data_IF_703969698104
#
_entry.id   IF_703969698104
#
_cell.length_a   1.000
_cell.length_b   1.000
_cell.length_c   1.000
_cell.angle_alpha   90.00
_cell.angle_beta   90.00
_cell.angle_gamma   90.00
#
_symmetry.space_group_name_H-M   'P 1'
#
loop_
_entity.id
_entity.type
_entity.pdbx_description
1 polymer ?
#
# COMPACT_ATOMS: atom_id res chain seq x y z
N UNK A 1 55.78 -65.66 -0.75
CA UNK A 1 56.23 -64.83 0.96
C UNK A 1 55.32 -63.75 0.94
N UNK A 2 54.00 -63.55 1.41
CA UNK A 2 53.68 -64.05 2.65
C UNK A 2 53.00 -63.16 4.04
N UNK A 3 51.74 -63.13 3.81
CA UNK A 3 51.34 -62.04 5.25
C UNK A 3 51.33 -60.96 5.91
N UNK A 4 50.56 -60.21 5.66
CA UNK A 4 49.36 -60.35 6.63
C UNK A 4 48.84 -58.87 6.76
N UNK A 5 47.40 -59.48 6.71
CA UNK A 5 46.06 -57.69 6.88
C UNK A 5 46.41 -57.59 9.00
N UNK A 6 46.39 -56.74 9.51
CA UNK A 6 45.22 -56.82 9.85
C UNK A 6 43.76 -55.80 9.99
N UNK A 7 42.48 -56.11 10.08
CA UNK A 7 41.08 -56.02 9.84
C UNK A 7 41.01 -54.89 11.04
N UNK A 8 40.23 -53.57 11.61
CA UNK A 8 39.61 -53.40 12.29
C UNK A 8 38.61 -52.08 12.10
N UNK A 9 37.43 -52.68 12.11
CA UNK A 9 36.14 -51.89 12.00
C UNK A 9 35.97 -51.48 13.09
N UNK A 10 35.16 -50.37 12.91
CA UNK A 10 34.71 -49.47 14.32
C UNK A 10 33.57 -48.52 13.36
N UNK A 11 32.47 -49.51 13.43
CA UNK A 11 30.57 -49.12 12.49
C UNK A 11 30.60 -48.16 14.36
N UNK A 12 30.55 -46.82 13.76
CA UNK A 12 29.44 -45.74 14.69
C UNK A 12 28.55 -46.38 14.27
N UNK A 13 28.15 -46.29 15.38
CA UNK A 13 26.12 -46.39 15.54
C UNK A 13 25.42 -45.48 15.42
N UNK A 14 24.32 -45.81 14.30
CA UNK A 14 23.62 -44.43 14.10
C UNK A 14 22.47 -44.05 14.61
N UNK A 15 22.67 -43.87 16.46
CA UNK A 15 22.19 -43.23 17.27
C UNK A 15 22.73 -42.30 18.41
N UNK A 16 23.76 -41.91 17.82
CA UNK A 16 24.24 -40.66 18.56
C UNK A 16 24.01 -38.88 17.70
N UNK A 17 23.71 -39.48 16.50
CA UNK A 17 23.48 -37.96 15.59
C UNK A 17 22.49 -37.28 15.63
N UNK A 18 21.24 -38.30 16.67
CA UNK A 18 19.42 -37.47 16.79
C UNK A 18 20.36 -36.55 18.24
N UNK A 19 20.78 -36.27 18.91
CA UNK A 19 20.86 -35.65 20.22
C UNK A 19 21.80 -34.27 19.62
N UNK A 20 22.37 -34.15 18.79
CA UNK A 20 23.47 -33.63 18.41
C UNK A 20 22.60 -31.90 17.94
N UNK A 21 21.15 -32.23 17.22
CA UNK A 21 20.72 -31.15 16.12
C UNK A 21 18.77 -30.93 17.17
N UNK A 22 18.81 -31.18 18.51
CA UNK A 22 17.93 -30.59 19.26
C UNK A 22 17.89 -30.04 20.58
N UNK A 23 19.45 -28.76 20.02
CA UNK A 23 19.72 -27.77 21.09
C UNK A 23 19.92 -26.53 20.47
N UNK A 24 19.59 -25.75 19.42
CA UNK A 24 19.60 -24.63 18.93
C UNK A 24 18.49 -24.07 18.22
N UNK A 25 17.62 -24.64 18.38
CA UNK A 25 16.62 -23.85 18.31
C UNK A 25 15.22 -24.15 19.36
N UNK A 26 14.80 -23.04 20.01
CA UNK A 26 13.72 -22.89 21.10
C UNK A 26 14.68 -22.01 22.26
N UNK A 27 15.49 -20.95 22.57
CA UNK A 27 15.68 -20.32 23.57
C UNK A 27 14.54 -18.98 23.81
N UNK A 28 13.30 -18.98 22.98
CA UNK A 28 12.64 -17.85 23.64
C UNK A 28 10.95 -18.76 23.88
N UNK A 29 11.05 -19.15 24.88
CA UNK A 29 9.47 -19.71 25.05
C UNK A 29 9.00 -19.87 26.20
N UNK A 30 9.04 -18.87 27.16
CA UNK A 30 8.24 -18.70 28.59
C UNK A 30 8.73 -17.04 28.78
N UNK A 31 9.98 -16.17 28.45
CA UNK A 31 9.53 -15.21 28.80
C UNK A 31 8.92 -13.77 27.91
N UNK A 32 8.92 -14.24 26.54
CA UNK A 32 7.94 -13.54 25.73
C UNK A 32 6.32 -13.97 25.99
N UNK A 33 6.02 -15.08 25.91
CA UNK A 33 4.71 -15.54 26.52
C UNK A 33 3.78 -14.49 27.68
N UNK A 34 4.98 -14.28 28.49
CA UNK A 34 4.42 -13.95 29.48
C UNK A 34 4.36 -12.20 29.79
N UNK A 35 5.26 -11.64 28.68
CA UNK A 35 5.49 -10.43 28.23
C UNK A 35 4.21 -10.23 27.46
N UNK A 36 4.12 -10.97 26.53
CA UNK A 36 2.70 -10.59 25.48
C UNK A 36 1.39 -10.69 26.57
N UNK A 37 1.10 -11.78 27.44
CA UNK A 37 -0.17 -11.47 28.08
C UNK A 37 -0.18 -10.63 28.85
N UNK A 38 1.02 -10.29 29.55
CA UNK A 38 0.91 -8.71 30.63
C UNK A 38 0.92 -7.58 29.72
N UNK A 39 1.11 -7.67 28.57
CA UNK A 39 0.17 -6.68 27.77
C UNK A 39 -1.03 -6.43 27.80
N UNK A 40 -1.46 -7.44 27.00
CA UNK A 40 -3.29 -7.69 27.24
C UNK A 40 -3.46 -7.67 28.18
N UNK A 41 -2.81 -7.79 29.56
CA UNK A 41 -3.66 -7.70 31.04
C UNK A 41 -3.27 -6.13 31.25
N UNK A 42 -2.23 -5.17 31.01
CA UNK A 42 -2.18 -3.90 31.08
C UNK A 42 -3.00 -2.82 30.35
N UNK A 43 -3.16 -3.09 29.00
CA UNK A 43 -4.28 -3.05 28.26
C UNK A 43 -5.59 -2.85 28.68
N UNK A 44 -6.06 -3.68 29.08
CA UNK A 44 -7.52 -4.16 29.50
C UNK A 44 -7.92 -3.57 30.79
N UNK A 45 -6.67 -3.50 31.65
CA UNK A 45 -6.60 -2.89 32.91
C UNK A 45 -7.14 -1.17 33.00
N UNK A 46 -5.90 -0.96 31.82
CA UNK A 46 -6.30 0.75 31.45
C UNK A 46 -7.24 1.45 31.48
N UNK A 47 -7.92 0.27 30.04
CA UNK A 47 -9.42 0.28 29.42
C UNK A 47 -10.23 0.34 30.69
N UNK A 48 -10.47 -0.40 31.71
CA UNK A 48 -11.25 -0.69 32.68
C UNK A 48 -11.20 0.16 33.48
N UNK A 49 -10.20 0.94 34.04
CA UNK A 49 -10.09 2.01 34.93
C UNK A 49 -10.35 3.19 33.86
N UNK A 50 -9.76 3.71 32.82
CA UNK A 50 -10.36 4.72 32.03
C UNK A 50 -11.75 4.84 31.63
N UNK A 51 -12.69 3.95 31.76
CA UNK A 51 -13.92 3.94 31.72
C UNK A 51 -14.66 4.35 32.91
N UNK A 52 -13.79 3.46 34.29
CA UNK A 52 -14.35 3.59 35.10
C UNK A 52 -14.10 4.94 35.87
N UNK A 53 -13.57 5.39 35.63
CA UNK A 53 -12.96 6.93 35.73
C UNK A 53 -14.17 7.85 34.87
N UNK A 54 -14.41 7.38 33.56
CA UNK A 54 -15.31 8.47 32.94
C UNK A 54 -16.76 8.41 33.85
N UNK A 55 -17.77 6.50 34.07
CA UNK A 55 -18.63 6.74 34.14
C UNK A 55 -19.07 6.52 35.47
N UNK A 56 -17.82 6.69 36.39
CA UNK A 56 -18.07 6.76 37.79
C UNK A 56 -18.80 8.67 38.26
N UNK A 57 -18.31 9.23 37.84
CA UNK A 57 -18.65 10.79 37.87
C UNK A 57 -20.16 10.95 37.01
N UNK A 58 -20.74 10.26 35.83
CA UNK A 58 -21.13 10.76 35.83
C UNK A 58 -22.26 9.79 36.35
N UNK A 59 -21.88 8.65 37.32
CA UNK A 59 -23.13 7.81 37.66
C UNK A 59 -23.27 8.40 39.33
N UNK A 60 -22.47 8.79 39.90
CA UNK A 60 -22.11 9.36 41.41
C UNK A 60 -22.35 10.83 41.55
N UNK A 61 -22.02 11.37 40.64
CA UNK A 61 -22.45 13.49 40.56
C UNK A 61 -24.19 13.09 40.84
N UNK A 62 -24.71 13.75 41.50
CA UNK A 62 -26.05 14.30 41.42
C UNK A 62 -25.95 15.20 40.49
N UNK A 63 -27.20 15.80 39.30
CA UNK A 63 -27.45 16.25 38.17
C UNK A 63 -27.25 17.61 38.61
N UNK A 64 -26.00 18.82 39.11
CA UNK A 64 -26.29 19.22 39.28
C UNK A 64 -26.56 20.61 38.55
N UNK A 65 -27.90 20.27 38.10
CA UNK A 65 -28.22 21.39 37.53
C UNK A 65 -27.34 22.93 37.84
N UNK A 66 -26.88 23.30 36.71
CA UNK A 66 -26.35 24.66 36.28
C UNK A 66 -26.88 25.45 37.61
N UNK A 67 -26.89 26.42 38.25
CA UNK A 67 -27.50 26.85 39.17
C UNK A 67 -28.22 27.98 38.88
N UNK A 68 -29.98 27.42 38.94
CA UNK A 68 -30.53 28.36 38.22
C UNK A 68 -30.51 29.98 37.76
N UNK A 69 -30.99 30.29 36.82
CA UNK A 69 -30.30 31.57 37.02
C UNK A 69 -31.13 32.94 38.23
N UNK A 70 -31.78 31.86 38.33
CA UNK A 70 -33.13 32.49 39.46
C UNK A 70 -32.50 32.63 40.61
N UNK A 71 -31.51 32.20 41.49
CA UNK A 71 -30.42 31.98 42.62
C UNK A 71 -29.63 33.29 42.72
N UNK A 72 -29.10 33.37 41.59
CA UNK A 72 -28.70 34.79 41.39
C UNK A 72 -29.20 36.19 41.38
N UNK A 73 -30.72 35.73 41.03
CA UNK A 73 -31.88 37.27 41.18
C UNK A 73 -32.12 37.28 42.23
N UNK A 74 -32.21 36.61 43.03
CA UNK A 74 -32.62 36.65 44.37
C UNK A 74 -31.17 37.56 45.20
N UNK A 75 -29.87 37.37 45.23
CA UNK A 75 -28.63 38.03 45.54
C UNK A 75 -28.83 39.43 45.09
N UNK A 76 -28.99 39.70 43.82
CA UNK A 76 -28.66 41.09 43.32
C UNK A 76 -29.66 41.75 43.83
N UNK A 77 -31.26 41.46 43.87
CA UNK A 77 -32.40 42.18 44.67
C UNK A 77 -32.04 42.67 46.17
N UNK A 78 -31.21 41.79 46.52
CA UNK A 78 -31.00 42.33 47.97
C UNK A 78 -29.84 43.60 47.85
N UNK A 79 -28.89 43.35 46.85
CA UNK A 79 -27.88 44.70 46.90
C UNK A 79 -28.36 45.53 46.11
N UNK A 80 -29.63 45.58 45.04
CA UNK A 80 -30.43 46.76 45.19
C UNK A 80 -31.21 47.09 46.14
N UNK A 81 -31.55 46.51 47.00
CA UNK A 81 -31.80 47.42 48.37
C UNK A 81 -31.30 48.14 49.36
N UNK A 82 -30.23 47.44 49.31
CA UNK A 82 -29.16 47.99 50.02
C UNK A 82 -28.65 49.60 49.41
N UNK A 83 -28.39 48.96 48.14
CA UNK A 83 -28.08 50.69 47.34
C UNK A 83 -28.87 51.30 47.35
N UNK A 84 -30.52 51.50 47.25
CA UNK A 84 -31.50 52.28 47.26
C UNK A 84 -31.43 52.85 49.16
N UNK A 85 -31.12 52.38 50.14
CA UNK A 85 -31.41 52.88 51.33
C UNK A 85 -29.99 53.89 51.22
N UNK A 86 -29.04 53.29 51.07
CA UNK A 86 -27.84 54.43 50.35
C UNK A 86 -28.19 55.74 50.25
N UNK A 87 -29.05 55.39 48.72
CA UNK A 87 -29.46 56.55 48.24
C UNK A 87 -30.08 57.58 48.62
N UNK A 88 -30.79 56.92 49.55
CA UNK A 88 -31.95 57.64 50.06
C UNK A 88 -31.60 58.51 51.31
N UNK A 89 -30.59 57.67 52.16
CA UNK A 89 -29.68 58.17 53.18
C UNK A 89 -28.68 59.13 52.58
N UNK A 90 -28.32 59.61 51.54
CA UNK A 90 -27.56 60.41 51.04
C UNK A 90 -28.56 61.65 50.42
N UNK A 91 -29.80 61.54 50.71
CA UNK A 91 -31.05 62.81 50.04
C UNK A 91 -31.03 62.45 48.13
N UNK A 92 -30.17 61.41 47.63
CA UNK A 92 -30.19 61.16 46.29
C UNK A 92 -31.97 60.93 45.74
N UNK A 93 -32.66 60.60 46.41
CA UNK A 93 -33.97 60.06 45.94
C UNK A 93 -34.53 60.52 47.14
N UNK A 94 -36.35 61.20 46.96
CA UNK A 94 -37.40 61.79 47.83
C UNK A 94 -37.51 60.19 48.49
N UNK A 95 -38.03 60.39 49.66
CA UNK A 95 -38.76 59.34 50.61
C UNK A 95 -39.93 58.41 49.68
N UNK A 96 -40.74 59.28 49.26
CA UNK A 96 -41.67 58.71 48.75
C UNK A 96 -41.42 57.16 47.29
N UNK A 97 -40.33 58.15 46.56
CA UNK A 97 -39.61 57.37 45.63
C UNK A 97 -39.17 56.39 46.01
N UNK A 98 -38.20 56.31 47.17
CA UNK A 98 -37.63 55.01 47.46
C UNK A 98 -38.46 54.09 48.65
N UNK A 99 -39.70 54.28 48.95
CA UNK A 99 -40.47 53.40 49.56
C UNK A 99 -41.11 52.98 48.26
N UNK A 100 -41.70 53.37 47.29
CA UNK A 100 -42.36 52.70 45.75
C UNK A 100 -41.07 52.04 45.14
N UNK A 101 -39.84 52.40 45.47
CA UNK A 101 -39.07 51.38 44.74
C UNK A 101 -38.77 50.16 45.38
N UNK A 102 -38.43 50.53 46.69
CA UNK A 102 -38.53 49.38 47.46
C UNK A 102 -39.27 48.72 47.77
N UNK A 103 -40.89 49.13 47.23
CA UNK A 103 -42.29 47.88 47.86
C UNK A 103 -41.92 46.97 46.02
N UNK A 104 -41.40 47.57 45.06
CA UNK A 104 -41.63 46.96 43.73
C UNK A 104 -40.32 45.84 43.97
N UNK A 105 -39.13 45.93 44.35
CA UNK A 105 -37.90 45.36 44.79
C UNK A 105 -38.80 44.11 45.56
N UNK A 106 -39.16 44.87 46.20
CA UNK A 106 -39.48 43.07 47.55
C UNK A 106 -39.91 42.42 47.10
N UNK A 107 -41.23 42.72 45.97
CA UNK A 107 -41.87 41.93 45.33
C UNK A 107 -41.32 40.98 44.25
N UNK A 108 -40.41 41.78 43.77
CA UNK A 108 -39.42 40.83 42.88
C UNK A 108 -38.70 39.89 42.99
N UNK A 109 -38.44 40.37 44.79
CA UNK A 109 -37.49 39.23 45.40
C UNK A 109 -37.87 38.74 46.09
N UNK A 110 -39.74 38.51 46.02
CA UNK A 110 -40.61 37.63 47.13
C UNK A 110 -41.06 36.34 45.56
N UNK A 111 -40.94 37.08 44.62
CA UNK A 111 -41.49 36.27 43.50
C UNK A 111 -40.01 35.30 43.12
N UNK A 112 -39.23 35.76 43.02
CA UNK A 112 -38.09 35.12 42.95
C UNK A 112 -37.70 34.01 43.35
N UNK A 113 -37.95 34.32 45.08
CA UNK A 113 -37.76 33.18 46.14
C UNK A 113 -39.01 31.95 45.71
N UNK A 114 -39.73 32.44 45.53
CA UNK A 114 -41.13 31.38 45.23
C UNK A 114 -40.88 30.92 43.97
N UNK A 115 -40.20 31.49 42.93
CA UNK A 115 -40.11 30.67 41.42
C UNK A 115 -38.86 29.22 42.15
N UNK A 116 -37.85 29.85 42.84
CA UNK A 116 -36.88 29.06 43.04
C UNK A 116 -37.51 28.00 43.90
N UNK A 117 -38.25 28.23 45.34
CA UNK A 117 -38.64 27.01 46.66
C UNK A 117 -39.14 26.16 44.94
N UNK A 118 -40.57 26.64 44.05
CA UNK A 118 -40.95 25.75 43.35
C UNK A 118 -40.50 24.96 42.17
N UNK A 119 -38.95 25.33 42.02
CA UNK A 119 -38.17 24.81 41.08
C UNK A 119 -38.06 23.36 41.56
N UNK A 120 -38.48 21.98 40.49
CA UNK A 120 -39.04 20.84 41.08
C UNK A 120 -36.97 20.07 40.93
N UNK A 121 -37.20 19.88 42.42
CA UNK A 121 -36.06 19.10 43.16
C UNK A 121 -35.57 18.14 41.70
N UNK A 122 -34.23 18.13 41.13
CA UNK A 122 -33.83 17.51 39.81
C UNK A 122 -34.35 16.33 40.19
N UNK A 123 -34.62 14.98 39.74
CA UNK A 123 -35.25 13.96 39.69
C UNK A 123 -33.97 12.86 39.96
N UNK A 124 -34.28 11.90 41.10
CA UNK A 124 -32.66 10.95 41.37
C UNK A 124 -32.85 10.47 40.19
N UNK A 125 -31.48 10.04 39.70
CA UNK A 125 -31.23 9.18 39.12
C UNK A 125 -31.56 7.95 38.96
N UNK A 126 -32.76 7.07 38.55
CA UNK A 126 -33.12 5.69 38.82
C UNK A 126 -32.24 4.79 38.98
N UNK A 127 -32.50 3.54 40.33
CA UNK A 127 -31.75 2.59 39.86
C UNK A 127 -30.94 1.96 38.72
N UNK A 128 -32.13 1.67 37.75
CA UNK A 128 -31.91 1.49 36.93
C UNK A 128 -31.08 1.51 35.76
N UNK A 129 -30.72 2.92 35.80
CA UNK A 129 -30.06 4.16 34.73
C UNK A 129 -28.41 3.46 35.55
N UNK A 130 -28.40 3.83 37.14
CA UNK A 130 -26.85 3.62 37.74
C UNK A 130 -26.47 1.87 36.98
N UNK A 131 -27.93 1.02 37.13
CA UNK A 131 -27.22 -0.24 36.72
C UNK A 131 -26.69 -0.38 34.98
N UNK A 132 -27.50 0.49 34.60
CA UNK A 132 -27.18 0.31 33.25
C UNK A 132 -25.63 1.37 32.33
N UNK A 133 -25.44 2.33 33.50
CA UNK A 133 -24.34 2.89 33.86
C UNK A 133 -22.88 1.90 33.64
N UNK A 134 -23.22 1.12 35.27
CA UNK A 134 -22.04 0.15 35.11
C UNK A 134 -22.05 -1.07 34.48
N UNK A 135 -23.41 -1.98 34.37
CA UNK A 135 -23.04 -2.41 32.84
C UNK A 135 -22.22 -1.97 31.27
N UNK A 136 -21.93 -0.70 31.11
CA UNK A 136 -21.70 0.03 30.03
C UNK A 136 -20.23 -0.37 30.16
N UNK A 137 -20.10 0.23 31.80
CA UNK A 137 -18.63 0.42 32.31
C UNK A 137 -17.66 -1.21 32.44
N UNK A 138 -18.47 -2.55 32.99
CA UNK A 138 -17.69 -3.58 32.27
C UNK A 138 -17.93 -3.93 31.46
N UNK A 139 -19.04 -4.21 30.08
CA UNK A 139 -18.95 -4.78 28.77
C UNK A 139 -18.20 -4.30 27.92
N UNK A 140 -17.91 -3.35 28.12
CA UNK A 140 -17.47 -2.29 26.82
C UNK A 140 -15.92 -2.94 26.84
N UNK A 141 -14.96 -2.73 28.21
CA UNK A 141 -13.68 -3.33 27.91
C UNK A 141 -13.78 -4.39 27.41
N UNK A 142 -14.82 -5.62 28.03
CA UNK A 142 -14.93 -7.15 27.45
C UNK A 142 -15.31 -7.23 26.43
N UNK A 143 -16.42 -6.41 25.57
CA UNK A 143 -16.92 -6.81 23.96
C UNK A 143 -15.97 -6.44 23.43
N UNK A 144 -14.84 -5.06 23.79
CA UNK A 144 -13.70 -4.51 22.84
C UNK A 144 -12.59 -5.85 22.69
N UNK A 145 -12.14 -6.13 24.00
CA UNK A 145 -11.26 -7.39 23.94
C UNK A 145 -11.65 -8.42 22.93
N UNK A 146 -12.64 -8.85 23.50
CA UNK A 146 -13.37 -10.77 22.43
C UNK A 146 -13.84 -10.73 20.97
N UNK A 147 -13.85 -8.74 20.84
CA UNK A 147 -14.10 -8.37 19.31
C UNK A 147 -12.84 -8.16 18.80
N UNK A 148 -11.73 -7.82 19.18
CA UNK A 148 -10.44 -7.96 18.53
C UNK A 148 -9.71 -8.99 18.81
N UNK A 149 -10.04 -9.84 19.66
CA UNK A 149 -9.20 -11.24 19.41
C UNK A 149 -10.10 -12.23 18.71
N UNK A 150 -11.30 -11.86 18.16
CA UNK A 150 -11.81 -12.73 16.98
C UNK A 150 -11.73 -12.45 16.12
N UNK A 151 -11.79 -10.89 15.68
CA UNK A 151 -11.71 -10.17 14.24
C UNK A 151 -10.38 -9.55 14.10
N UNK A 152 -9.49 -9.29 14.78
CA UNK A 152 -8.35 -8.90 14.73
C UNK A 152 -7.20 -9.77 14.37
N UNK A 153 -5.75 -9.19 14.40
CA UNK A 153 -4.65 -10.06 14.29
C UNK A 153 -3.69 -9.81 15.56
N UNK A 154 -4.06 -10.26 16.81
CA UNK A 154 -3.12 -10.17 18.09
C UNK A 154 -2.04 -10.88 17.80
N UNK A 155 -1.94 -11.89 16.93
CA UNK A 155 -0.75 -12.15 16.87
C UNK A 155 0.66 -11.95 15.89
N UNK A 156 0.27 -10.71 15.38
CA UNK A 156 0.97 -9.73 14.46
C UNK A 156 1.46 -8.92 15.56
N UNK A 157 3.15 -8.99 15.58
CA UNK A 157 3.79 -8.41 16.05
C UNK A 157 4.20 -6.89 15.97
N UNK A 158 4.18 -6.18 16.67
CA UNK A 158 4.79 -4.69 16.64
C UNK A 158 5.62 -4.25 15.61
N UNK A 159 5.21 -3.73 14.67
CA UNK A 159 6.53 -2.82 13.18
C UNK A 159 6.84 -1.71 14.27
N UNK A 160 7.98 -1.58 15.03
CA UNK A 160 8.74 -0.62 15.18
C UNK A 160 8.41 0.76 13.87
N UNK A 161 8.75 1.84 14.29
CA UNK A 161 9.37 2.84 13.52
C UNK A 161 10.27 2.72 12.61
N UNK A 162 11.28 2.02 13.45
CA UNK A 162 12.56 1.67 12.38
C UNK A 162 12.73 0.60 11.64
N UNK A 163 11.48 -0.33 12.27
CA UNK A 163 11.30 -1.26 10.58
C UNK A 163 10.18 -0.62 9.50
N UNK A 164 9.79 0.22 9.37
CA UNK A 164 8.95 0.70 8.67
C UNK A 164 9.56 1.62 7.84
N UNK A 165 10.40 2.82 8.65
CA UNK A 165 11.53 3.64 7.74
C UNK A 165 12.96 3.05 7.09
N UNK A 166 13.06 1.38 7.64
CA UNK A 166 14.45 0.94 6.66
C UNK A 166 13.55 1.04 4.87
N UNK A 167 14.37 1.58 4.14
CA UNK A 167 14.06 1.59 2.93
C UNK A 167 13.71 -0.20 2.36
N UNK A 168 12.23 0.01 2.09
CA UNK A 168 12.13 -1.48 1.49
C UNK A 168 12.92 -2.02 0.91
N UNK A 169 13.82 -3.04 1.62
CA UNK A 169 14.43 -4.06 1.10
C UNK A 169 13.58 -4.73 -0.32
N UNK A 170 13.32 -4.21 -1.50
CA UNK A 170 12.63 -4.80 -2.58
C UNK A 170 12.78 -6.47 -1.94
N UNK A 171 11.69 -7.15 -1.78
CA UNK A 171 11.71 -8.63 -1.27
C UNK A 171 12.94 -9.21 -2.61
N UNK A 172 13.77 -9.76 -1.72
CA UNK A 172 15.01 -9.60 -2.91
C UNK A 172 14.52 -11.10 -3.82
N UNK A 173 13.53 -10.71 -4.75
CA UNK A 173 12.61 -11.41 -5.82
C UNK A 173 14.23 -12.59 -6.01
N UNK A 174 15.15 -12.44 -6.44
CA UNK A 174 16.39 -13.09 -7.14
C UNK A 174 16.69 -14.32 -5.78
N UNK A 175 16.85 -14.08 -4.31
CA UNK A 175 16.68 -14.83 -3.38
C UNK A 175 15.55 -15.76 -2.78
N UNK A 176 14.57 -15.01 -3.30
CA UNK A 176 13.71 -15.80 -2.82
C UNK A 176 13.15 -16.88 -4.19
N UNK A 177 13.38 -16.36 -5.70
CA UNK A 177 13.68 -17.34 -6.62
C UNK A 177 14.83 -18.55 -6.14
N UNK A 178 15.70 -18.30 -5.53
CA UNK A 178 16.78 -19.08 -5.61
C UNK A 178 16.55 -20.06 -4.51
N UNK A 179 15.91 -19.91 -3.63
CA UNK A 179 15.16 -20.29 -2.62
C UNK A 179 14.41 -21.64 -3.07
N UNK A 180 13.21 -21.12 -3.65
CA UNK A 180 12.11 -21.91 -4.78
C UNK A 180 12.88 -22.91 -5.92
N UNK A 181 14.29 -22.46 -6.56
CA UNK A 181 14.80 -23.37 -7.18
C UNK A 181 15.85 -24.39 -6.54
N UNK A 182 15.79 -24.07 -5.09
CA UNK A 182 16.95 -25.17 -4.41
C UNK A 182 15.56 -26.21 -4.04
N UNK A 183 14.37 -25.81 -3.56
CA UNK A 183 13.31 -26.41 -3.57
C UNK A 183 13.60 -27.65 -4.34
N UNK A 184 12.78 -26.53 -5.61
CA UNK A 184 12.30 -27.75 -6.70
C UNK A 184 13.80 -28.62 -7.54
N UNK A 185 14.78 -28.37 -6.80
CA UNK A 185 15.99 -29.51 -6.97
C UNK A 185 15.70 -30.11 -5.95
N UNK A 186 15.73 -30.39 -4.98
CA UNK A 186 15.35 -31.42 -4.39
C UNK A 186 14.07 -32.06 -4.60
N UNK A 187 12.51 -31.38 -4.57
CA UNK A 187 10.81 -31.87 -4.88
C UNK A 187 10.84 -31.58 -6.14
N UNK A 188 11.33 -32.55 -7.63
CA UNK A 188 10.97 -32.11 -8.80
C UNK A 188 9.56 -32.18 -9.42
N UNK A 189 8.72 -32.74 -8.25
CA UNK A 189 7.08 -32.76 -8.45
C UNK A 189 6.44 -32.16 -7.62
N UNK A 190 6.84 -30.50 -7.10
CA UNK A 190 6.02 -29.82 -6.37
C UNK A 190 5.16 -28.77 -7.50
N UNK A 191 4.10 -29.52 -7.79
CA UNK A 191 3.42 -28.48 -8.80
C UNK A 191 3.07 -26.88 -8.10
N UNK A 192 3.21 -26.75 -6.70
CA UNK A 192 2.98 -25.51 -6.51
C UNK A 192 3.94 -24.62 -6.65
N UNK A 193 5.55 -24.70 -6.32
CA UNK A 193 6.43 -24.34 -6.51
C UNK A 193 6.64 -24.06 -7.97
N UNK A 194 6.55 -25.15 -9.01
CA UNK A 194 6.56 -24.33 -10.47
C UNK A 194 5.28 -23.65 -10.66
N UNK A 195 4.23 -23.87 -10.13
CA UNK A 195 3.27 -22.27 -10.26
C UNK A 195 3.23 -21.11 -10.06
N UNK A 196 4.24 -21.43 -8.58
CA UNK A 196 4.78 -20.12 -8.38
C UNK A 196 5.75 -19.30 -9.17
N UNK A 197 7.45 -20.31 -9.47
CA UNK A 197 8.44 -19.47 -10.06
C UNK A 197 7.65 -19.55 -11.87
N UNK A 198 7.16 -19.81 -12.28
CA UNK A 198 6.82 -19.70 -13.76
C UNK A 198 6.48 -18.22 -13.89
N UNK A 199 5.19 -17.85 -13.37
CA UNK A 199 5.35 -15.98 -13.99
C UNK A 199 6.40 -15.12 -12.72
N UNK A 200 6.96 -15.32 -12.35
CA UNK A 200 8.15 -14.72 -11.97
C UNK A 200 8.86 -15.17 -13.24
N UNK A 201 9.45 -15.86 -13.52
CA UNK A 201 10.46 -15.83 -14.57
C UNK A 201 9.99 -14.85 -16.04
N UNK A 202 8.95 -15.16 -16.08
CA UNK A 202 8.43 -14.04 -17.26
C UNK A 202 8.66 -12.31 -17.12
N UNK A 203 8.17 -12.38 -15.75
CA UNK A 203 8.27 -10.80 -15.45
C UNK A 203 10.04 -10.23 -15.31
N UNK A 204 10.99 -11.57 -14.93
CA UNK A 204 12.34 -11.12 -15.27
C UNK A 204 12.76 -11.42 -16.34
N UNK A 205 12.19 -11.68 -17.13
CA UNK A 205 12.83 -11.73 -18.87
C UNK A 205 13.26 -13.03 -19.17
N UNK A 206 13.07 -13.94 -18.19
CA UNK A 206 13.44 -15.34 -18.43
C UNK A 206 12.97 -16.21 -18.86
N UNK A 207 12.52 -16.25 -20.40
CA UNK A 207 11.80 -16.94 -21.20
C UNK A 207 11.40 -18.34 -21.16
N UNK A 208 13.33 -18.79 -21.11
CA UNK A 208 13.43 -20.22 -21.39
C UNK A 208 13.06 -21.03 -20.25
N UNK A 209 13.52 -20.58 -19.05
CA UNK A 209 13.30 -20.81 -17.21
C UNK A 209 11.46 -21.26 -17.25
N UNK A 210 10.73 -19.87 -17.62
CA UNK A 210 9.37 -19.67 -17.66
C UNK A 210 9.24 -21.13 -18.54
N UNK A 211 8.83 -21.15 -19.95
CA UNK A 211 8.74 -22.23 -20.65
C UNK A 211 8.82 -23.72 -19.76
N UNK A 212 9.75 -23.69 -19.35
CA UNK A 212 10.33 -25.26 -18.75
C UNK A 212 9.52 -25.34 -17.31
N UNK A 213 9.23 -24.09 -16.56
CA UNK A 213 8.33 -23.95 -15.49
C UNK A 213 6.92 -24.35 -15.76
N UNK A 214 6.42 -23.61 -16.72
CA UNK A 214 5.06 -23.59 -17.34
C UNK A 214 4.93 -25.51 -17.97
N UNK A 215 6.06 -25.58 -18.33
CA UNK A 215 5.74 -26.97 -18.48
C UNK A 215 6.08 -28.46 -17.79
N UNK A 216 6.32 -28.11 -16.88
CA UNK A 216 6.38 -28.90 -15.19
C UNK A 216 5.12 -28.35 -14.28
N UNK A 217 4.55 -27.54 -14.40
CA UNK A 217 3.04 -27.47 -14.18
C UNK A 217 2.08 -28.23 -14.91
N UNK A 218 2.04 -27.70 -16.19
CA UNK A 218 1.12 -28.73 -16.90
C UNK A 218 1.54 -30.34 -17.09
N UNK A 219 2.84 -30.94 -16.61
CA UNK A 219 2.80 -32.57 -16.36
C UNK A 219 2.42 -32.72 -15.41
N UNK A 220 2.33 -32.29 -14.33
CA UNK A 220 1.72 -32.11 -12.55
C UNK A 220 -0.04 -31.61 -12.06
N UNK A 221 -0.48 -30.45 -13.94
CA UNK A 221 -1.84 -30.24 -12.71
C UNK A 221 -2.59 -30.98 -13.85
N UNK A 222 -3.98 -31.09 -14.39
CA UNK A 222 -4.71 -30.35 -15.21
C UNK A 222 -4.25 -28.79 -16.13
N UNK A 223 -4.43 -29.06 -17.46
CA UNK A 223 -4.38 -27.61 -18.16
C UNK A 223 -5.04 -26.36 -17.85
N UNK A 224 -4.80 -25.19 -17.77
CA UNK A 224 -5.86 -24.12 -17.94
C UNK A 224 -5.48 -23.14 -18.99
N UNK A 225 -6.61 -22.50 -19.21
CA UNK A 225 -6.00 -21.49 -20.14
C UNK A 225 -4.99 -20.29 -19.40
N UNK A 226 -4.80 -20.22 -18.57
CA UNK A 226 -4.08 -19.25 -17.97
C UNK A 226 -2.64 -20.00 -18.08
N UNK A 227 -2.63 -21.32 -17.78
CA UNK A 227 -1.02 -22.26 -17.59
C UNK A 227 -0.80 -22.15 -18.91
N UNK A 228 -1.84 -22.67 -20.20
CA UNK A 228 -1.52 -23.10 -21.07
C UNK A 228 -0.77 -21.59 -22.09
N UNK A 229 -2.19 -20.69 -22.11
CA UNK A 229 -1.17 -19.37 -22.37
C UNK A 229 0.37 -18.56 -22.21
N UNK A 230 0.60 -19.12 -20.58
CA UNK A 230 1.64 -18.62 -19.87
C UNK A 230 2.82 -19.44 -20.18
N UNK A 231 2.16 -20.52 -21.06
CA UNK A 231 3.45 -21.30 -21.99
C UNK A 231 3.66 -20.77 -23.15
N UNK A 232 2.66 -20.21 -23.82
CA UNK A 232 2.81 -19.45 -24.99
C UNK A 232 3.28 -18.02 -24.66
N UNK A 233 2.91 -17.59 -23.99
CA UNK A 233 4.01 -15.98 -23.25
C UNK A 233 5.46 -16.75 -23.55
N UNK A 234 5.94 -17.30 -22.82
CA UNK A 234 7.37 -17.91 -22.37
C UNK A 234 8.20 -17.91 -23.60
N UNK A 235 7.37 -18.54 -24.67
CA UNK A 235 7.50 -19.21 -25.92
C UNK A 235 8.37 -18.23 -26.68
N UNK A 236 7.22 -16.97 -26.68
CA UNK A 236 7.64 -15.69 -27.49
C UNK A 236 8.11 -15.07 -26.82
N UNK A 237 8.29 -14.84 -25.86
CA UNK A 237 9.52 -14.16 -24.90
C UNK A 237 11.07 -15.13 -25.44
N UNK A 238 10.46 -16.03 -24.95
CA UNK A 238 12.26 -16.82 -25.54
C UNK A 238 12.74 -16.84 -26.83
N UNK A 239 11.54 -16.85 -27.89
CA UNK A 239 12.40 -16.03 -29.15
C UNK A 239 11.95 -14.90 -29.57
N UNK A 240 12.34 -13.75 -28.71
CA UNK A 240 12.55 -12.46 -28.74
C UNK A 240 11.65 -11.77 -28.95
N UNK A 241 9.78 -12.04 -29.04
CA UNK A 241 8.86 -11.43 -28.96
C UNK A 241 8.26 -11.89 -30.11
N UNK A 242 8.85 -12.69 -31.11
CA UNK A 242 8.08 -13.81 -32.42
C UNK A 242 7.45 -15.11 -31.64
N UNK A 243 6.08 -14.61 -32.12
CA UNK A 243 5.28 -15.28 -32.37
C UNK A 243 5.48 -17.01 -32.80
N UNK A 244 6.38 -17.91 -32.53
CA UNK A 244 6.39 -19.27 -32.82
C UNK A 244 5.37 -20.05 -33.47
N UNK A 245 5.24 -20.94 -33.86
CA UNK A 245 4.35 -22.22 -34.48
C UNK A 245 4.19 -22.51 -33.10
N UNK A 246 5.39 -23.26 -32.49
CA UNK A 246 4.93 -23.58 -30.80
C UNK A 246 4.07 -22.59 -30.45
N UNK A 247 4.60 -21.56 -29.94
CA UNK A 247 3.27 -20.64 -29.13
C UNK A 247 2.36 -19.70 -29.69
N UNK A 248 1.84 -20.27 -30.85
CA UNK A 248 0.67 -20.52 -31.62
C UNK A 248 -0.43 -21.53 -31.51
N UNK A 249 0.50 -22.16 -31.41
CA UNK A 249 -0.84 -23.92 -30.56
C UNK A 249 -0.79 -24.14 -29.27
N UNK A 250 0.10 -23.68 -28.81
CA UNK A 250 -0.58 -23.66 -27.26
C UNK A 250 -1.59 -21.88 -26.93
N UNK A 251 -1.53 -20.85 -27.75
CA UNK A 251 -2.45 -19.78 -27.63
C UNK A 251 -3.79 -20.54 -28.14
N UNK A 252 -3.75 -21.25 -29.22
CA UNK A 252 -4.95 -21.72 -29.75
C UNK A 252 -5.33 -23.15 -28.97
N UNK A 253 -4.60 -24.23 -28.01
CA UNK A 253 -5.22 -25.19 -26.81
C UNK A 253 -6.00 -23.71 -25.92
N UNK A 254 -5.43 -22.54 -25.49
CA UNK A 254 -5.37 -21.81 -24.07
C UNK A 254 -7.32 -21.31 -24.71
N UNK A 255 -7.42 -21.30 -25.83
CA UNK A 255 -8.52 -20.94 -26.28
C UNK A 255 -9.82 -21.66 -26.67
N UNK A 256 -9.17 -22.99 -26.29
CA UNK A 256 -10.17 -24.09 -26.54
C UNK A 256 -10.49 -24.45 -24.99
N UNK A 257 -10.08 -23.88 -23.93
CA UNK A 257 -10.32 -23.88 -23.35
C UNK A 257 -11.06 -22.75 -22.09
N UNK A 258 -10.42 -21.70 -22.73
CA UNK A 258 -11.69 -20.26 -22.84
C UNK A 258 -11.22 -19.20 -23.75
N UNK A 259 -11.91 -19.51 -24.33
CA UNK A 259 -12.83 -18.59 -25.92
C UNK A 259 -12.45 -17.26 -25.67
N UNK A 260 -12.50 -16.67 -24.10
CA UNK A 260 -12.43 -14.93 -23.81
C UNK A 260 -10.96 -14.78 -23.14
N UNK A 261 -9.69 -15.71 -23.37
CA UNK A 261 -8.66 -15.22 -22.80
C UNK A 261 -7.71 -14.54 -23.42
N UNK A 262 -7.27 -12.95 -22.98
CA UNK A 262 -7.36 -11.96 -23.84
C UNK A 262 -5.80 -12.06 -23.90
N UNK A 263 -4.87 -12.59 -23.21
CA UNK A 263 -3.80 -12.46 -23.44
C UNK A 263 -3.42 -13.65 -24.93
N UNK A 264 -4.14 -14.58 -25.00
CA UNK A 264 -3.77 -15.95 -26.43
C UNK A 264 -4.53 -14.76 -27.23
N UNK A 265 -5.71 -14.51 -27.12
CA UNK A 265 -5.91 -13.54 -28.56
C UNK A 265 -5.30 -12.49 -28.89
N UNK A 266 -4.85 -11.95 -28.08
CA UNK A 266 -3.77 -10.22 -28.31
C UNK A 266 -1.86 -11.06 -29.08
N UNK A 267 -1.63 -11.71 -28.37
CA UNK A 267 -0.22 -12.85 -29.18
C UNK A 267 -1.05 -13.81 -30.53
N UNK A 268 -2.05 -14.26 -30.68
CA UNK A 268 -2.58 -14.78 -31.79
C UNK A 268 -2.33 -13.56 -33.10
N UNK A 269 -3.49 -12.23 -32.40
CA UNK A 269 -3.39 -10.81 -33.38
C UNK A 269 -2.25 -10.49 -33.66
N UNK A 270 -0.83 -10.75 -32.86
CA UNK A 270 0.50 -10.49 -33.18
C UNK A 270 1.30 -11.27 -34.17
N UNK A 271 0.79 -12.56 -33.99
CA UNK A 271 1.56 -13.91 -34.89
C UNK A 271 1.17 -13.28 -35.93
N UNK A 272 -0.28 -12.84 -36.44
CA UNK A 272 -0.87 -12.48 -37.68
C UNK A 272 0.07 -11.13 -38.59
N UNK A 273 0.25 -9.88 -37.55
CA UNK A 273 1.00 -8.94 -38.12
C UNK A 273 2.32 -9.28 -38.33
N UNK A 274 2.72 -10.18 -37.68
CA UNK A 274 4.40 -10.74 -37.69
C UNK A 274 4.29 -11.44 -38.96
N UNK A 275 3.71 -12.06 -39.34
CA UNK A 275 3.37 -13.01 -40.40
C UNK A 275 3.27 -12.21 -42.14
N UNK A 276 3.01 -10.93 -41.52
CA UNK A 276 2.74 -9.99 -42.75
C UNK A 276 0.82 -10.19 -43.43
N UNK A 277 0.19 -10.70 -42.76
CA UNK A 277 -0.64 -10.99 -42.92
C UNK A 277 -2.10 -9.86 -42.21
N UNK A 278 -1.74 -8.75 -42.85
CA UNK A 278 -2.72 -7.65 -42.29
C UNK A 278 -3.97 -7.24 -42.19
N UNK A 279 -4.77 -7.97 -43.45
CA UNK A 279 -5.98 -7.93 -43.53
C UNK A 279 -6.81 -8.90 -41.98
N UNK A 280 -6.51 -9.88 -41.78
CA UNK A 280 -6.49 -10.98 -41.12
C UNK A 280 -6.32 -10.45 -39.40
N UNK A 281 -4.68 -9.78 -39.80
CA UNK A 281 -4.34 -8.95 -38.02
C UNK A 281 -5.32 -7.81 -37.70
N UNK A 282 -5.54 -7.35 -38.69
CA UNK A 282 -6.74 -6.25 -38.50
C UNK A 282 -8.09 -6.49 -37.96
N UNK A 283 -8.86 -7.58 -38.81
CA UNK A 283 -9.80 -7.69 -38.31
C UNK A 283 -10.02 -8.86 -36.45
N UNK A 284 -8.88 -9.38 -36.79
CA UNK A 284 -8.56 -9.68 -35.39
C UNK A 284 -8.02 -8.75 -34.22
N UNK A 285 -7.03 -7.22 -34.03
CA UNK A 285 -7.18 -6.74 -33.29
C UNK A 285 -8.31 -5.66 -32.99
N UNK A 286 -9.21 -5.48 -34.27
CA UNK A 286 -10.48 -5.15 -34.30
C UNK A 286 -11.22 -5.89 -33.28
N UNK A 287 -11.87 -7.05 -33.45
CA UNK A 287 -12.38 -8.21 -32.29
C UNK A 287 -12.51 -8.17 -31.11
N UNK A 288 -10.60 -8.13 -30.75
CA UNK A 288 -10.24 -8.02 -29.37
C UNK A 288 -10.40 -6.67 -28.55
N UNK A 289 -10.45 -5.45 -29.46
CA UNK A 289 -10.71 -4.04 -29.17
C UNK A 289 -12.29 -3.67 -28.54
N UNK A 290 -12.96 -4.57 -29.52
CA UNK A 290 -14.92 -4.80 -29.47
C UNK A 290 -15.28 -5.45 -28.24
N UNK A 291 -14.58 -6.72 -27.67
CA UNK A 291 -14.97 -7.10 -27.01
C UNK A 291 -14.41 -7.67 -25.84
N UNK A 292 -13.35 -7.31 -25.59
CA UNK A 292 -11.81 -7.36 -24.72
C UNK A 292 -12.60 -6.42 -23.24
N UNK A 293 -11.94 -6.02 -22.21
CA UNK A 293 -12.25 -5.33 -21.41
C UNK A 293 -11.85 -3.64 -21.63
N UNK A 294 -12.68 -2.73 -21.52
CA UNK A 294 -12.69 -1.13 -21.40
C UNK A 294 -11.14 -0.86 -21.71
N UNK A 295 -10.45 -1.02 -20.35
CA UNK A 295 -9.58 -0.21 -19.58
C UNK A 295 -8.45 -1.39 -19.54
N UNK A 296 -8.24 -2.23 -20.35
CA UNK A 296 -7.46 -3.32 -20.40
C UNK A 296 -5.66 -2.24 -20.98
N UNK A 297 -4.41 -2.88 -20.25
CA UNK A 297 -3.05 -2.45 -20.77
C UNK A 297 -2.33 -2.56 -21.85
N UNK A 298 -3.80 -3.84 -22.20
CA UNK A 298 -3.16 -4.22 -24.05
C UNK A 298 -3.14 -3.14 -24.75
N UNK A 299 -4.58 -2.97 -24.62
CA UNK A 299 -5.63 -1.44 -25.18
C UNK A 299 -4.68 -0.45 -26.58
N UNK A 300 -3.67 0.25 -25.77
CA UNK A 300 -3.14 0.75 -26.64
C UNK A 300 -2.24 0.22 -27.85
N UNK A 301 -1.41 -1.14 -27.44
CA UNK A 301 -0.49 -1.40 -28.42
C UNK A 301 -1.16 -2.29 -29.62
N UNK A 302 -2.96 -2.60 -29.01
CA UNK A 302 -3.85 -3.07 -30.08
C UNK A 302 -4.43 -2.07 -30.86
N UNK A 303 -4.75 -0.78 -30.49
CA UNK A 303 -4.87 0.41 -31.55
C UNK A 303 -3.86 0.38 -32.19
N UNK A 304 -2.47 0.72 -31.74
CA UNK A 304 -1.55 1.16 -32.33
C UNK A 304 -1.04 -0.26 -33.66
N UNK A 305 -1.18 -1.16 -33.13
CA UNK A 305 -1.06 -2.62 -33.91
C UNK A 305 -2.47 -2.83 -35.41
N UNK A 306 -3.62 -2.33 -35.24
CA UNK A 306 -4.76 -2.09 -35.58
C UNK A 306 -4.62 -0.98 -36.88
N UNK A 307 -3.72 0.13 -36.28
CA UNK A 307 -3.67 0.95 -37.19
C UNK A 307 -2.76 0.93 -38.54
N UNK A 308 -1.39 0.26 -38.42
CA UNK A 308 -0.48 -0.60 -38.76
C UNK A 308 -0.99 -1.66 -39.21
N UNK A 309 -1.68 -2.30 -39.22
CA UNK A 309 -2.44 -3.33 -40.11
C UNK A 309 -2.98 -2.40 -41.51
N UNK A 310 -3.91 -1.54 -40.77
CA UNK A 310 -4.90 -1.03 -41.96
C UNK A 310 -4.01 -0.18 -42.96
N UNK A 311 -3.03 0.45 -42.66
CA UNK A 311 -2.25 1.07 -43.13
C UNK A 311 -1.24 0.21 -44.52
N UNK A 312 -1.36 -0.91 -43.97
CA UNK A 312 -0.14 -2.26 -45.00
C UNK A 312 1.11 -1.99 -44.38
N UNK A 313 1.61 -1.02 -43.72
CA UNK A 313 2.84 -0.78 -42.97
C UNK A 313 2.56 -2.59 -42.23
N UNK A 314 3.83 -3.05 -42.61
CA UNK A 314 4.67 -4.20 -41.91
C UNK A 314 4.59 -3.58 -40.57
N UNK A 315 3.66 -4.45 -39.42
CA UNK A 315 4.46 -3.91 -38.25
C UNK A 315 5.63 -3.50 -37.93
N UNK A 316 6.44 -2.29 -37.38
CA UNK A 316 7.62 -2.24 -36.66
C UNK A 316 7.78 -3.41 -35.70
N UNK A 317 9.35 -3.94 -36.14
CA UNK A 317 9.85 -5.30 -35.25
C UNK A 317 9.50 -4.66 -33.88
N UNK A 318 8.74 -5.31 -33.02
CA UNK A 318 8.19 -4.96 -31.82
C UNK A 318 9.55 -4.35 -30.86
N UNK A 319 9.96 -3.22 -31.08
CA UNK A 319 11.41 -2.56 -30.34
C UNK A 319 11.61 -2.45 -29.12
N UNK A 320 12.40 -3.58 -28.65
CA UNK A 320 12.65 -3.90 -26.93
C UNK A 320 12.45 -2.34 -26.81
N UNK A 321 11.56 -2.34 -25.50
CA UNK A 321 11.74 -1.25 -24.79
C UNK A 321 12.76 -0.51 -24.33
N UNK A 322 12.73 0.96 -25.48
CA UNK A 322 14.71 1.25 -25.52
C UNK A 322 15.76 1.25 -24.24
N UNK A 323 16.13 0.12 -23.87
CA UNK A 323 16.59 -0.39 -23.04
C UNK A 323 17.81 -1.44 -22.84
N UNK A 324 18.86 -1.52 -22.51
CA UNK A 324 19.95 -2.49 -22.64
C UNK A 324 19.53 -4.28 -23.03
N UNK A 325 19.68 -4.80 -24.08
CA UNK A 325 19.40 -6.30 -24.34
C UNK A 325 20.02 -6.99 -22.43
N UNK A 326 19.29 -8.00 -22.63
CA UNK A 326 20.12 -9.06 -21.59
C UNK A 326 21.44 -9.01 -21.61
N UNK A 327 21.89 -9.03 -22.83
CA UNK A 327 23.71 -9.23 -23.36
C UNK A 327 24.42 -8.51 -22.53
N UNK A 328 23.82 -7.18 -23.43
CA UNK A 328 24.21 -6.12 -22.67
C UNK A 328 24.44 -5.58 -20.71
N UNK A 329 23.55 -6.18 -20.62
CA UNK A 329 23.23 -6.29 -18.88
C UNK A 329 24.23 -7.18 -18.35
N UNK A 330 24.47 -8.76 -18.97
CA UNK A 330 25.63 -9.54 -18.90
C UNK A 330 26.69 -9.09 -18.75
N UNK A 331 27.38 -8.98 -20.30
CA UNK A 331 28.19 -8.00 -20.07
C UNK A 331 28.85 -6.91 -19.34
N UNK A 332 27.62 -6.35 -18.70
CA UNK A 332 28.07 -4.81 -17.93
C UNK A 332 28.16 -5.80 -16.42
N UNK A 333 28.03 -6.44 -15.53
CA UNK A 333 28.41 -6.89 -14.93
C UNK A 333 30.01 -7.53 -14.43
N UNK A 334 29.94 -8.10 -15.86
CA UNK A 334 31.73 -8.31 -15.71
C UNK A 334 32.78 -6.83 -15.44
N UNK A 335 32.00 -5.93 -15.68
CA UNK A 335 32.96 -4.58 -15.75
C UNK A 335 33.34 -4.06 -14.92
N UNK A 336 34.73 -3.17 -14.57
CA UNK A 336 35.54 -2.79 -13.43
C UNK A 336 33.79 -1.63 -13.29
N UNK A 337 34.02 -1.27 -11.51
CA UNK A 337 33.11 -0.10 -11.20
C UNK A 337 33.23 1.08 -12.34
N UNK A 338 34.37 1.20 -12.42
CA UNK A 338 35.32 2.58 -13.19
C UNK A 338 34.71 2.90 -14.85
N UNK A 339 34.58 1.46 -15.37
CA UNK A 339 34.27 1.16 -16.76
C UNK A 339 32.85 1.17 -16.92
N UNK A 340 32.05 0.96 -15.46
CA UNK A 340 30.43 0.73 -15.40
C UNK A 340 30.18 2.13 -15.61
N UNK A 341 30.95 3.02 -14.69
CA UNK A 341 30.67 4.41 -15.04
C UNK A 341 30.80 4.80 -16.28
N UNK A 342 31.92 4.85 -16.46
CA UNK A 342 31.87 5.46 -18.02
C UNK A 342 30.83 5.09 -18.92
N UNK A 343 30.82 3.87 -18.81
CA UNK A 343 29.69 3.02 -19.50
C UNK A 343 28.12 4.07 -19.47
N UNK A 344 27.71 4.37 -18.33
CA UNK A 344 26.53 4.49 -17.34
C UNK A 344 26.29 6.17 -18.07
N UNK A 345 27.68 6.46 -17.97
CA UNK A 345 27.45 8.03 -18.25
C UNK A 345 27.38 8.38 -20.11
N UNK A 346 28.10 7.48 -20.78
CA UNK A 346 28.05 7.51 -22.22
C UNK A 346 26.41 6.82 -22.73
N UNK A 347 25.64 5.99 -22.35
CA UNK A 347 24.25 5.82 -22.38
C UNK A 347 23.46 7.39 -22.01
N UNK A 348 23.58 7.97 -20.83
CA UNK A 348 22.89 8.91 -19.80
C UNK A 348 23.40 10.09 -21.26
N UNK A 349 24.71 10.81 -21.64
CA UNK A 349 24.62 11.56 -22.83
C UNK A 349 23.78 11.05 -24.02
N UNK A 350 24.34 10.00 -24.63
CA UNK A 350 23.45 9.74 -25.76
C UNK A 350 21.75 9.73 -25.62
N UNK A 351 21.23 9.80 -24.54
CA UNK A 351 20.00 9.49 -24.11
C UNK A 351 20.11 11.35 -24.43
N UNK A 352 20.60 12.12 -23.86
CA UNK A 352 20.46 13.63 -23.82
C UNK A 352 20.81 14.35 -25.25
N UNK A 353 21.20 13.73 -26.07
CA UNK A 353 21.56 14.08 -27.45
C UNK A 353 20.58 13.75 -28.30
N UNK A 354 19.62 12.54 -28.10
CA UNK A 354 18.60 11.88 -28.66
C UNK A 354 17.48 13.24 -28.64
N UNK A 355 17.27 13.66 -27.47
CA UNK A 355 16.28 14.40 -26.92
C UNK A 355 16.51 15.96 -27.06
N UNK A 356 18.11 15.95 -27.52
CA UNK A 356 18.09 17.47 -28.20
C UNK A 356 17.58 17.31 -29.75
N UNK A 357 17.35 16.23 -30.29
CA UNK A 357 17.18 15.75 -31.87
C UNK A 357 15.25 15.86 -31.89
N UNK A 358 15.29 15.37 -30.97
CA UNK A 358 13.99 14.83 -30.73
C UNK A 358 12.88 15.06 -29.24
N UNK A 359 12.83 16.03 -29.48
CA UNK A 359 12.10 17.32 -28.03
C UNK A 359 11.05 16.11 -27.42
N UNK A 360 10.15 16.00 -28.36
CA UNK A 360 8.62 15.97 -27.61
C UNK A 360 8.82 14.24 -27.25
N UNK A 361 9.69 13.75 -26.69
CA UNK A 361 9.47 12.68 -26.34
C UNK A 361 9.97 12.80 -24.56
N UNK A 362 8.56 12.84 -23.74
CA UNK A 362 8.02 12.66 -22.42
C UNK A 362 8.80 11.76 -21.87
N UNK A 363 8.57 10.49 -22.18
CA UNK A 363 9.13 9.40 -20.93
C UNK A 363 10.83 9.50 -21.39
N UNK A 364 11.45 9.88 -22.73
CA UNK A 364 12.70 10.17 -22.36
C UNK A 364 13.07 11.15 -21.43
N UNK A 365 12.31 12.27 -21.52
CA UNK A 365 12.55 13.27 -20.64
C UNK A 365 13.02 12.72 -18.82
N UNK A 366 11.82 12.05 -18.56
CA UNK A 366 11.58 11.00 -17.65
C UNK A 366 12.72 10.14 -16.88
N UNK A 367 12.62 9.54 -18.15
CA UNK A 367 14.21 8.72 -18.16
C UNK A 367 15.65 9.17 -17.70
N UNK A 368 15.82 10.39 -18.46
CA UNK A 368 16.97 11.15 -18.34
C UNK A 368 16.74 11.80 -16.91
N UNK A 369 16.23 12.58 -16.26
CA UNK A 369 16.17 12.79 -14.91
C UNK A 369 16.25 11.80 -13.95
N UNK A 370 15.66 10.78 -14.08
CA UNK A 370 15.60 9.29 -13.39
C UNK A 370 17.32 9.56 -13.06
N UNK A 371 17.76 9.22 -14.18
CA UNK A 371 19.30 8.91 -14.59
C UNK A 371 20.39 9.78 -13.89
N UNK A 372 20.23 11.15 -13.97
CA UNK A 372 21.38 12.00 -13.53
C UNK A 372 20.59 11.71 -11.57
N UNK A 373 19.61 11.61 -11.34
CA UNK A 373 19.49 11.60 -9.72
C UNK A 373 20.14 10.18 -9.60
N UNK A 374 19.91 9.20 -10.08
CA UNK A 374 21.14 8.21 -9.27
C UNK A 374 22.44 8.35 -9.56
N UNK A 375 22.87 8.97 -10.52
CA UNK A 375 24.12 9.18 -10.88
C UNK A 375 24.59 10.33 -9.56
N UNK A 376 23.78 10.44 -8.78
CA UNK A 376 23.79 12.12 -7.65
C UNK A 376 24.37 13.04 -8.11
N UNK A 377 23.25 13.36 -9.35
CA UNK A 377 24.10 14.84 -10.45
C UNK A 377 22.80 15.68 -9.85
N UNK A 378 22.29 16.36 -9.10
CA UNK A 378 20.84 16.78 -8.97
C UNK A 378 20.90 18.31 -9.81
N UNK A 379 22.22 19.09 -10.08
CA UNK A 379 22.04 19.50 -10.96
C UNK A 379 21.49 19.70 -12.39
N UNK A 380 21.77 18.94 -12.99
CA UNK A 380 21.92 18.35 -14.14
C UNK A 380 20.11 17.61 -14.58
N UNK A 381 19.69 17.06 -13.55
CA UNK A 381 18.17 16.57 -13.27
C UNK A 381 17.56 18.03 -13.72
N UNK A 382 18.10 18.82 -12.86
CA UNK A 382 17.14 21.03 -12.72
C UNK A 382 17.56 21.15 -14.16
N UNK A 383 18.73 21.18 -14.50
CA UNK A 383 18.89 22.16 -15.91
C UNK A 383 18.29 21.04 -17.06
N UNK A 384 17.98 19.88 -17.15
CA UNK A 384 16.79 19.01 -18.10
C UNK A 384 15.65 19.35 -17.80
N UNK A 385 15.13 19.33 -16.15
CA UNK A 385 13.62 19.95 -16.48
C UNK A 385 13.33 21.39 -16.78
N UNK A 386 14.48 22.67 -16.22
CA UNK A 386 13.90 23.52 -17.16
C UNK A 386 14.44 23.49 -18.93
N UNK A 387 15.14 22.59 -19.35
CA UNK A 387 14.69 22.34 -20.76
C UNK A 387 13.18 21.76 -21.23
N UNK A 388 12.68 20.87 -20.29
CA UNK A 388 11.46 20.00 -20.70
C UNK A 388 10.33 21.41 -20.42
N UNK A 389 10.89 22.32 -19.65
CA UNK A 389 9.38 23.26 -19.50
C UNK A 389 9.96 24.58 -21.08
N UNK A 390 10.55 24.32 -21.50
CA UNK A 390 11.07 25.18 -23.08
C UNK A 390 10.96 24.80 -24.04
N UNK A 391 10.17 23.07 -24.29
CA UNK A 391 10.11 22.39 -24.70
C UNK A 391 8.10 21.87 -25.35
N UNK A 392 7.80 21.73 -24.03
CA UNK A 392 6.22 21.37 -23.57
C UNK A 392 5.64 22.52 -23.20
N UNK A 393 4.46 22.62 -23.42
CA UNK A 393 3.33 23.99 -23.49
C UNK A 393 3.28 23.94 -21.77
N UNK A 394 2.98 25.18 -21.27
CA UNK A 394 2.51 25.11 -20.22
C UNK A 394 1.13 24.25 -19.43
N UNK A 395 0.57 24.13 -20.16
CA UNK A 395 -0.79 23.08 -20.31
C UNK A 395 -0.91 22.20 -20.42
N UNK A 396 0.43 21.21 -21.33
CA UNK A 396 -0.02 20.16 -21.56
C UNK A 396 0.55 19.50 -20.24
N UNK A 397 -0.46 18.15 -20.51
CA UNK A 397 -0.53 17.24 -19.64
C UNK A 397 0.78 16.10 -19.38
N UNK A 398 1.78 16.36 -20.47
CA UNK A 398 3.09 15.44 -20.67
C UNK A 398 3.72 16.66 -20.04
N UNK A 399 3.94 17.95 -19.70
CA UNK A 399 4.77 18.55 -18.94
C UNK A 399 4.09 18.65 -17.48
N UNK A 400 3.14 18.45 -16.78
CA UNK A 400 2.51 18.15 -15.61
C UNK A 400 2.96 16.55 -15.66
N UNK A 401 3.16 15.22 -15.87
CA UNK A 401 3.64 14.27 -15.84
C UNK A 401 4.60 14.30 -15.47
N UNK A 402 5.62 15.14 -15.92
CA UNK A 402 6.91 15.06 -15.91
C UNK A 402 7.30 15.51 -14.67
N UNK A 403 6.75 17.12 -14.48
CA UNK A 403 6.93 17.78 -12.90
C UNK A 403 6.48 16.78 -12.03
N UNK A 404 5.65 15.84 -12.36
CA UNK A 404 4.98 15.18 -10.97
C UNK A 404 6.16 14.21 -10.20
N UNK A 405 6.05 13.81 -11.82
CA UNK A 405 7.24 12.43 -11.90
C UNK A 405 8.93 13.04 -10.51
N UNK A 406 9.06 14.37 -11.14
CA UNK A 406 10.48 14.75 -10.72
C UNK A 406 10.33 15.08 -9.45
N UNK A 407 9.01 15.72 -8.80
CA UNK A 407 8.44 15.73 -7.48
C UNK A 407 8.70 14.23 -6.87
N UNK A 408 7.81 13.48 -7.32
CA UNK A 408 8.35 11.86 -6.19
C UNK A 408 9.86 11.80 -6.85
N UNK A 409 10.81 11.91 -7.25
CA UNK A 409 12.05 11.97 -7.22
C UNK A 409 12.64 12.72 -6.07
N UNK A 410 12.13 13.53 -5.19
CA UNK A 410 12.82 14.92 -4.80
C UNK A 410 13.33 15.97 -4.84
N UNK A 411 13.23 16.49 -6.15
CA UNK A 411 13.85 17.29 -6.84
C UNK A 411 12.65 18.03 -6.40
N UNK A 412 13.07 19.16 -5.77
CA UNK A 412 12.12 20.88 -5.76
C UNK A 412 12.76 21.66 -6.82
N UNK A 413 11.64 21.59 -7.86
CA UNK A 413 12.02 22.67 -9.23
C UNK A 413 12.12 24.27 -8.49
N UNK A 414 12.85 25.02 -8.28
CA UNK A 414 12.84 25.97 -8.04
C UNK A 414 11.95 27.02 -8.68
N UNK A 415 10.93 27.96 -8.00
CA UNK A 415 9.97 28.30 -8.57
C UNK A 415 10.27 29.74 -9.31
N UNK A 416 11.27 29.86 -9.68
CA UNK A 416 11.81 31.20 -10.45
C UNK A 416 12.06 30.87 -11.74
N UNK A 417 10.81 31.00 -12.70
CA UNK A 417 11.06 31.34 -13.66
C UNK A 417 11.68 32.82 -13.97
N UNK A 418 11.93 33.17 -15.23
CA UNK A 418 12.40 32.37 -16.40
C UNK A 418 13.79 31.81 -16.92
#
# INVERSE_FOLDING_TARGET
>A
MGDAMPASEARAKPRDARRSAMSSVGGGSLRSLGASMLFWLIAFLLAAVSTLVIVLPLLLRPAREAPARESYDEEVYRAQLTELGEDEARGGIGADEAAASRAEIGRRLLRAHQAAEAAPAGRPRGRPAVAAGLAVALLLPVGTFLFYDRWGSPEVPDQPLALRAAPTQTPDIAAAVAEIERRLAAEPDDAEGWSVVAPVYLRLGEGEKASAAFRNVLRLRPPTAQTVAGLGEALVQAAGGKVTPEAETEFHKALALDAEWVPARFFLALGLSQQGRAAEAAEAWSDLLRTGPPDGPWRPVAEAALADARSGAAAPPATPAPGPSAEDVEAAEGLSDGDRRAMVEGMVSRLAQRLDAEPGDADGWKRLVRSYVVLDRPDEALAALRRVRTVFPATSPELEDILGFARGLGLKADTTTP
#
